data_IF_364672419733
#
_entry.id   IF_364672419733
#
_cell.length_a   1.000
_cell.length_b   1.000
_cell.length_c   1.000
_cell.angle_alpha   90.00
_cell.angle_beta   90.00
_cell.angle_gamma   90.00
#
_symmetry.space_group_name_H-M   'P 1'
#
loop_
_entity.id
_entity.type
_entity.pdbx_description
1 polymer ?
#
# COMPACT_ATOMS: atom_id res chain seq x y z
N UNK A 1 -17.68 -48.19 44.43
CA UNK A 1 -18.35 -47.07 44.62
C UNK A 1 -17.71 -45.96 43.60
N UNK A 2 -17.99 -45.86 42.89
CA UNK A 2 -17.89 -44.74 41.38
C UNK A 2 -17.53 -43.29 41.41
N UNK A 3 -16.82 -42.87 41.79
CA UNK A 3 -16.37 -41.08 41.87
C UNK A 3 -16.92 -40.95 40.54
N UNK A 4 -17.04 -40.31 40.36
CA UNK A 4 -17.07 -39.28 39.60
C UNK A 4 -16.52 -37.74 39.58
N UNK A 5 -15.49 -37.69 38.65
CA UNK A 5 -14.50 -36.76 39.01
C UNK A 5 -14.93 -34.93 36.96
N UNK A 6 -16.03 -34.07 37.98
CA UNK A 6 -16.72 -33.34 36.87
C UNK A 6 -15.16 -32.15 36.91
N UNK A 7 -14.39 -32.56 35.43
CA UNK A 7 -13.39 -31.37 35.52
C UNK A 7 -14.26 -30.15 34.80
N UNK A 8 -14.34 -29.48 35.57
CA UNK A 8 -14.92 -27.86 34.91
C UNK A 8 -13.73 -27.22 34.12
N UNK A 9 -13.89 -27.31 32.88
CA UNK A 9 -13.14 -26.64 31.22
C UNK A 9 -13.67 -25.34 31.61
N UNK A 10 -12.72 -24.63 32.11
CA UNK A 10 -12.65 -22.81 32.18
C UNK A 10 -12.11 -22.68 30.75
N UNK A 11 -12.75 -22.21 29.73
CA UNK A 11 -12.67 -21.03 28.52
C UNK A 11 -12.17 -20.03 28.90
N UNK A 12 -11.02 -19.48 28.64
CA UNK A 12 -10.34 -18.21 29.02
C UNK A 12 -10.60 -17.77 27.34
N UNK A 13 -11.82 -17.01 27.11
CA UNK A 13 -11.63 -15.82 25.89
C UNK A 13 -10.67 -15.21 26.36
N UNK A 14 -9.83 -15.02 25.54
CA UNK A 14 -8.39 -13.76 25.00
C UNK A 14 -9.91 -12.80 23.90
N UNK A 15 -9.76 -11.75 24.23
CA UNK A 15 -10.30 -10.38 23.46
C UNK A 15 -8.98 -10.48 22.51
N UNK A 16 -9.70 -10.86 21.46
CA UNK A 16 -8.56 -10.65 19.65
C UNK A 16 -8.82 -9.15 19.98
N UNK A 17 -7.51 -8.30 20.35
CA UNK A 17 -7.24 -7.19 20.39
C UNK A 17 -6.54 -7.24 18.81
N UNK A 18 -7.53 -6.75 18.05
CA UNK A 18 -7.68 -6.22 16.83
C UNK A 18 -5.97 -5.72 16.49
N UNK A 19 -5.28 -6.20 15.97
CA UNK A 19 -3.76 -5.76 15.37
C UNK A 19 -4.44 -4.76 15.07
N UNK A 20 -3.42 -3.42 14.95
CA UNK A 20 -3.50 -1.81 14.58
C UNK A 20 -3.17 -2.09 12.71
N UNK A 21 -4.07 -1.49 12.27
CA UNK A 21 -3.57 -2.05 10.47
C UNK A 21 -2.24 -1.52 10.49
N UNK A 22 -1.07 -2.14 9.90
CA UNK A 22 0.35 -1.37 9.16
C UNK A 22 -0.35 -0.08 9.01
N UNK A 23 0.67 0.91 9.86
CA UNK A 23 1.02 2.11 9.37
C UNK A 23 1.77 2.52 8.13
N UNK A 24 1.41 3.95 8.43
CA UNK A 24 2.78 4.44 6.71
C UNK A 24 4.09 4.27 6.95
N UNK A 25 4.97 4.30 8.18
CA UNK A 25 5.91 4.14 8.47
C UNK A 25 6.61 2.63 8.11
N UNK A 26 5.38 1.63 8.19
CA UNK A 26 5.53 0.02 8.19
C UNK A 26 5.49 -0.40 7.04
N UNK A 27 4.13 0.46 6.25
CA UNK A 27 3.76 0.59 4.55
C UNK A 27 5.08 0.56 3.64
N UNK A 28 5.82 1.54 3.80
CA UNK A 28 6.60 2.70 3.31
C UNK A 28 8.01 1.21 3.00
N UNK A 29 8.39 0.89 4.61
CA UNK A 29 9.33 -0.11 4.61
C UNK A 29 9.36 -1.43 3.50
N UNK A 30 7.85 -1.88 3.62
CA UNK A 30 7.55 -3.07 3.13
C UNK A 30 7.77 -2.44 1.79
N UNK A 31 6.90 -1.37 1.46
CA UNK A 31 7.21 -1.35 -0.10
C UNK A 31 8.71 -1.27 -0.56
N UNK A 32 9.41 -0.35 -0.03
CA UNK A 32 11.09 -0.10 -0.45
C UNK A 32 11.76 -2.11 -0.45
N UNK A 33 11.02 -3.15 0.38
CA UNK A 33 11.66 -3.95 0.64
C UNK A 33 11.11 -4.48 -0.90
N UNK A 34 9.91 -4.41 -1.00
CA UNK A 34 9.53 -5.32 -1.94
C UNK A 34 9.64 -4.87 -3.56
N UNK A 35 10.14 -3.75 -3.99
CA UNK A 35 10.61 -3.37 -5.16
C UNK A 35 12.08 -3.64 -5.13
N UNK A 36 13.39 -3.42 -3.72
CA UNK A 36 13.95 -4.24 -3.78
C UNK A 36 14.24 -5.72 -4.16
N UNK A 37 13.03 -6.32 -4.35
CA UNK A 37 12.82 -7.79 -4.70
C UNK A 37 13.12 -8.19 -6.23
N UNK A 38 12.80 -7.21 -7.08
CA UNK A 38 12.39 -7.19 -8.08
C UNK A 38 13.84 -7.71 -8.65
N UNK A 39 13.89 -8.81 -9.94
CA UNK A 39 14.68 -8.74 -11.29
C UNK A 39 14.97 -7.24 -11.37
N UNK A 40 16.22 -7.04 -12.29
CA UNK A 40 16.23 -5.96 -13.12
C UNK A 40 15.19 -5.66 -14.36
N UNK A 41 15.03 -6.63 -14.87
CA UNK A 41 14.26 -6.93 -15.91
C UNK A 41 12.95 -6.78 -15.18
N UNK A 42 12.42 -7.21 -14.18
CA UNK A 42 10.77 -7.15 -13.10
C UNK A 42 11.10 -5.73 -13.05
N UNK A 43 12.23 -4.78 -12.27
CA UNK A 43 12.42 -3.72 -12.29
C UNK A 43 12.03 -2.77 -13.56
N UNK A 44 12.19 -2.86 -14.47
CA UNK A 44 11.88 -2.20 -15.63
C UNK A 44 10.64 -1.67 -15.97
N UNK A 45 10.10 -3.03 -16.57
CA UNK A 45 8.73 -3.51 -16.56
C UNK A 45 7.58 -2.79 -15.43
N UNK A 46 7.80 -3.07 -14.20
CA UNK A 46 7.55 -2.09 -13.14
C UNK A 46 7.29 -0.79 -13.08
N UNK A 47 8.68 -0.48 -12.99
CA UNK A 47 8.88 1.26 -13.48
C UNK A 47 7.82 2.14 -14.58
N UNK A 48 7.36 1.52 -15.74
CA UNK A 48 6.73 1.50 -16.69
C UNK A 48 5.52 1.43 -16.45
N UNK A 49 4.68 0.42 -15.49
CA UNK A 49 3.57 0.52 -15.10
C UNK A 49 3.40 1.80 -13.79
N UNK A 50 4.34 1.85 -13.09
CA UNK A 50 3.77 2.82 -12.69
C UNK A 50 4.02 4.47 -12.74
N UNK A 51 4.74 4.44 -13.54
CA UNK A 51 5.00 5.81 -14.34
C UNK A 51 3.91 5.96 -15.35
N UNK A 52 3.01 5.01 -16.06
CA UNK A 52 1.62 5.28 -16.60
C UNK A 52 0.38 5.71 -15.96
N UNK A 53 0.37 4.56 -14.33
CA UNK A 53 -0.51 5.33 -13.22
C UNK A 53 -0.07 6.84 -12.87
N UNK A 54 1.08 6.90 -12.41
CA UNK A 54 1.24 8.47 -12.17
C UNK A 54 0.91 9.58 -13.19
N UNK A 55 1.24 8.69 -14.95
CA UNK A 55 1.47 10.03 -15.97
C UNK A 55 -0.56 10.32 -15.58
N UNK A 56 -1.26 9.46 -15.97
CA UNK A 56 -2.65 9.57 -16.04
C UNK A 56 -3.20 9.81 -14.42
N UNK A 57 -2.44 9.74 -13.32
CA UNK A 57 -3.00 10.76 -12.18
C UNK A 57 -3.09 11.80 -11.88
N UNK A 58 -1.90 12.26 -12.57
CA UNK A 58 -1.20 13.45 -12.65
C UNK A 58 -2.15 14.06 -13.38
N UNK A 59 -2.56 13.67 -14.86
CA UNK A 59 -3.01 14.31 -16.11
C UNK A 59 -4.58 15.22 -15.52
N UNK A 60 -5.18 14.15 -13.98
CA UNK A 60 -6.43 14.58 -13.72
C UNK A 60 -6.36 15.07 -12.61
N UNK A 61 -5.16 15.34 -11.83
CA UNK A 61 -4.85 16.10 -10.59
C UNK A 61 -4.51 17.14 -10.56
N UNK A 62 -3.56 17.48 -11.41
CA UNK A 62 -2.56 18.59 -11.74
C UNK A 62 -3.34 19.79 -11.81
N UNK A 63 -4.21 20.17 -11.80
CA UNK A 63 -5.62 21.79 -12.28
C UNK A 63 -5.88 22.28 -11.23
N UNK A 64 -5.72 23.60 -11.57
CA UNK A 64 -5.23 25.02 -12.10
C UNK A 64 -3.77 24.72 -11.96
N UNK A 65 -3.45 25.14 -10.66
CA UNK A 65 -2.10 25.33 -9.77
C UNK A 65 -1.45 24.15 -8.99
N UNK A 66 -1.25 23.21 -9.32
CA UNK A 66 -0.57 21.96 -8.32
C UNK A 66 0.24 22.56 -7.43
N UNK A 67 0.01 22.33 -6.09
CA UNK A 67 1.12 22.15 -4.73
C UNK A 67 2.06 21.56 -5.00
N UNK A 68 2.72 21.74 -5.62
CA UNK A 68 4.48 20.68 -5.50
C UNK A 68 4.98 20.30 -4.29
N UNK A 69 4.53 20.59 -2.99
CA UNK A 69 4.76 20.17 -1.97
C UNK A 69 5.19 18.36 -1.63
N UNK A 70 6.18 18.04 -1.73
CA UNK A 70 6.76 16.19 -1.71
C UNK A 70 5.51 15.74 -1.23
N UNK A 71 5.07 14.49 -1.73
CA UNK A 71 4.22 13.18 -1.71
C UNK A 71 4.16 12.22 -2.04
N UNK A 72 4.36 11.47 -0.62
CA UNK A 72 4.08 9.36 -1.18
C UNK A 72 3.12 9.21 -1.10
N UNK A 73 2.87 8.12 -2.10
CA UNK A 73 1.80 7.41 -2.29
C UNK A 73 2.08 5.85 -2.18
N UNK A 74 1.60 4.96 -0.88
CA UNK A 74 2.28 3.53 -0.50
C UNK A 74 0.91 3.09 -1.01
N UNK A 75 1.09 1.70 -1.79
CA UNK A 75 0.17 0.88 -2.10
C UNK A 75 0.45 -0.79 -1.73
N UNK A 76 -0.73 -1.10 -1.61
CA UNK A 76 -0.95 -2.57 -1.29
C UNK A 76 -1.70 -3.04 -2.84
N UNK A 77 -1.38 -4.21 -3.01
CA UNK A 77 -1.46 -4.67 -4.34
C UNK A 77 -1.71 -6.34 -3.83
N UNK A 78 -2.76 -6.74 -4.72
CA UNK A 78 -3.05 -8.09 -4.55
C UNK A 78 -2.55 -8.79 -6.16
N UNK A 79 -2.53 -10.40 -6.29
CA UNK A 79 -1.82 -11.24 -7.04
C UNK A 79 -2.18 -10.92 -8.53
N UNK A 80 -3.58 -9.92 -9.06
CA UNK A 80 -3.81 -8.95 -9.81
C UNK A 80 -2.91 -7.85 -10.36
N UNK A 81 -2.37 -7.48 -9.78
CA UNK A 81 -1.81 -5.99 -9.33
C UNK A 81 -3.02 -5.05 -9.25
N UNK A 82 -3.99 -5.27 -8.63
CA UNK A 82 -4.59 -4.23 -8.43
C UNK A 82 -4.72 -3.77 -6.82
N UNK A 83 -4.54 -2.55 -6.51
CA UNK A 83 -4.79 -1.36 -5.56
C UNK A 83 -5.89 -2.19 -4.58
N UNK A 84 -5.74 -2.77 -3.31
CA UNK A 84 -6.71 -3.13 -2.32
C UNK A 84 -6.27 -2.05 -1.11
N UNK A 85 -5.14 -1.75 -0.68
CA UNK A 85 -5.30 -0.25 0.12
C UNK A 85 -3.88 0.89 -0.31
N UNK A 86 -4.30 1.98 0.37
CA UNK A 86 -3.24 2.80 0.16
C UNK A 86 -2.92 3.87 1.61
N UNK A 87 -1.25 4.28 1.79
CA UNK A 87 -0.87 5.48 2.52
C UNK A 87 -0.86 6.70 2.05
N UNK A 88 -0.48 7.58 2.21
CA UNK A 88 -0.44 8.99 1.96
C UNK A 88 0.90 9.69 2.82
N UNK A 89 1.82 10.05 2.56
CA UNK A 89 2.41 10.74 3.26
C UNK A 89 2.30 12.65 2.43
N UNK A 90 2.25 13.24 3.45
CA UNK A 90 1.81 14.24 2.18
C UNK A 90 0.52 15.19 2.42
N UNK A 91 0.10 16.07 2.21
CA UNK A 91 -1.57 16.82 2.56
C UNK A 91 -1.99 17.70 1.56
N UNK A 92 -0.86 17.78 0.14
CA UNK A 92 -1.68 18.46 -0.77
C UNK A 92 -2.75 18.39 -1.60
N UNK A 93 -3.84 19.78 -2.02
CA UNK A 93 -4.92 18.95 -3.09
C UNK A 93 -4.21 17.82 -4.01
N UNK A 94 -3.32 17.96 -4.29
CA UNK A 94 -2.71 16.85 -5.50
C UNK A 94 -2.45 15.93 -4.90
N UNK A 95 -1.98 15.33 -3.72
CA UNK A 95 -1.18 14.16 -2.71
C UNK A 95 -2.82 13.72 -2.67
N UNK A 96 -3.81 13.95 -2.28
CA UNK A 96 -5.15 13.86 -1.47
C UNK A 96 -5.61 13.04 -2.83
N UNK A 97 -5.39 13.88 -4.34
CA UNK A 97 -6.14 13.14 -5.47
C UNK A 97 -5.45 12.55 -6.03
N UNK A 98 -4.15 12.14 -6.04
CA UNK A 98 -3.34 11.38 -6.48
C UNK A 98 -3.36 9.47 -5.39
N UNK A 99 -3.50 9.84 -4.15
CA UNK A 99 -4.04 8.72 -3.75
C UNK A 99 -5.27 7.92 -3.79
N UNK A 100 -6.65 9.33 -3.84
CA UNK A 100 -7.74 8.35 -4.40
C UNK A 100 -7.69 7.96 -6.00
N UNK A 101 -6.88 8.22 -6.65
CA UNK A 101 -6.74 8.01 -8.35
C UNK A 101 -6.46 6.42 -7.99
N UNK A 102 -5.24 5.97 -7.52
CA UNK A 102 -4.28 5.45 -7.18
C UNK A 102 -4.94 4.25 -6.83
N UNK A 103 -5.98 4.12 -5.30
CA UNK A 103 -7.17 3.50 -4.74
C UNK A 103 -7.79 2.44 -5.81
N UNK A 104 -8.04 3.08 -6.90
CA UNK A 104 -9.17 2.60 -7.79
C UNK A 104 -8.18 2.18 -8.93
N UNK A 105 -6.89 2.02 -9.18
CA UNK A 105 -6.21 1.68 -10.17
C UNK A 105 -5.52 0.31 -9.99
N UNK A 106 -4.70 -0.15 -11.69
CA UNK A 106 -4.06 -1.38 -11.06
C UNK A 106 -2.15 -1.33 -11.88
N UNK A 107 -1.67 -1.97 -11.12
CA UNK A 107 -0.22 -2.03 -11.76
C UNK A 107 0.00 -3.38 -12.32
N UNK A 108 1.03 -3.73 -12.68
CA UNK A 108 1.43 -4.92 -13.73
C UNK A 108 1.45 -5.96 -12.32
N UNK A 109 0.98 -7.44 -12.75
CA UNK A 109 0.26 -8.24 -11.45
C UNK A 109 2.04 -8.53 -11.06
N UNK A 110 2.00 -8.54 -9.75
CA UNK A 110 3.66 -8.98 -9.22
C UNK A 110 3.99 -9.85 -8.69
N UNK A 111 4.99 -10.79 -8.74
CA UNK A 111 5.90 -12.06 -8.37
C UNK A 111 5.07 -12.48 -7.20
N UNK A 112 4.67 -12.05 -6.09
CA UNK A 112 4.19 -12.09 -5.25
C UNK A 112 3.02 -11.34 -5.00
N UNK A 113 2.13 -11.85 -3.99
CA UNK A 113 1.01 -10.86 -3.37
C UNK A 113 0.96 -11.61 -1.67
N UNK A 114 0.67 -9.92 -0.92
CA UNK A 114 0.63 -8.89 -1.33
C UNK A 114 2.20 -8.51 -1.46
N UNK A 115 1.71 -7.41 -2.59
CA UNK A 115 3.17 -6.66 -2.83
C UNK A 115 2.73 -5.10 -2.37
N UNK A 116 4.02 -4.38 -2.37
CA UNK A 116 3.68 -3.28 -1.67
C UNK A 116 4.92 -2.71 -2.43
N UNK A 117 4.42 -1.19 -3.02
CA UNK A 117 4.91 -0.25 -3.57
C UNK A 117 4.82 0.88 -3.18
N UNK A 118 5.97 2.18 -3.90
CA UNK A 118 5.62 3.66 -3.80
C UNK A 118 5.73 4.34 -4.44
N UNK A 119 4.47 5.08 -4.70
CA UNK A 119 5.38 6.58 -5.83
C UNK A 119 5.59 7.11 -4.48
N UNK A 120 7.17 7.43 -4.99
CA UNK A 120 7.39 8.94 -4.50
C UNK A 120 7.11 10.05 -5.24
N UNK A 121 7.07 11.54 -5.15
CA UNK A 121 6.66 12.84 -5.89
C UNK A 121 7.55 13.54 -5.36
N UNK A 122 8.94 14.47 -5.89
CA UNK A 122 9.77 15.45 -5.38
C UNK A 122 9.74 16.31 -6.36
N UNK A 123 9.18 17.82 -5.96
CA UNK A 123 9.55 18.81 -7.22
C UNK A 123 11.05 19.52 -7.03
N UNK A 124 11.70 19.20 -7.80
CA UNK A 124 13.65 20.41 -7.73
C UNK A 124 12.65 21.76 -8.83
N UNK A 125 12.89 22.96 -7.75
CA UNK A 125 13.18 24.10 -9.26
C UNK A 125 13.48 24.17 -9.84
#
# INVERSE_FOLDING_TARGET
>A
MKRVLAYALVVLACPALAAPGLDYASAKAQADKDEASLSREQGSAWLESQSELLGDGVAQCATPNPDFSPLVVVMELDASGKVIRTWLHGNSPLALCLRKYAATGSLLAPPRAPFYTSIELSFTP
#
